data_IF_363358685601
#
_entry.id   IF_363358685601
#
_cell.length_a   1.000
_cell.length_b   1.000
_cell.length_c   1.000
_cell.angle_alpha   90.00
_cell.angle_beta   90.00
_cell.angle_gamma   90.00
#
_symmetry.space_group_name_H-M   'P 1'
#
loop_
_entity.id
_entity.type
_entity.pdbx_description
1 polymer ?
#
# COMPACT_ATOMS: atom_id res chain seq x y z
N UNK A 1 24.08 -2.57 -35.85
CA UNK A 1 22.78 -2.89 -34.80
C UNK A 1 22.01 -4.41 -35.66
N UNK A 2 22.01 -5.58 -35.10
CA UNK A 2 21.49 -6.69 -35.61
C UNK A 2 19.96 -6.75 -35.08
N UNK A 3 18.95 -6.47 -35.52
CA UNK A 3 17.46 -6.37 -35.20
C UNK A 3 16.98 -8.37 -35.37
N UNK A 4 16.51 -8.63 -34.25
CA UNK A 4 16.14 -10.01 -33.72
C UNK A 4 14.49 -9.99 -34.31
N UNK A 5 13.97 -10.15 -35.48
CA UNK A 5 12.71 -10.15 -35.45
C UNK A 5 12.07 -11.92 -35.51
N UNK A 6 11.78 -12.30 -34.46
CA UNK A 6 10.98 -13.34 -34.52
C UNK A 6 9.74 -13.84 -35.01
N UNK A 7 10.00 -13.85 -36.69
CA UNK A 7 8.76 -14.15 -37.77
C UNK A 7 8.21 -15.31 -37.33
N UNK A 8 7.19 -15.17 -37.59
CA UNK A 8 6.21 -16.34 -37.03
C UNK A 8 6.35 -17.68 -37.94
N UNK A 9 6.72 -18.72 -37.41
CA UNK A 9 6.67 -20.21 -37.79
C UNK A 9 5.66 -20.80 -38.28
N UNK A 10 5.15 -20.90 -39.93
CA UNK A 10 4.05 -20.71 -40.11
C UNK A 10 4.35 -22.23 -40.42
N UNK A 11 3.69 -23.62 -40.03
CA UNK A 11 3.67 -24.44 -40.49
C UNK A 11 3.10 -25.17 -41.90
N UNK A 12 3.39 -24.98 -43.05
CA UNK A 12 2.95 -24.78 -43.95
C UNK A 12 2.41 -26.48 -44.39
N UNK A 13 2.86 -27.42 -43.66
CA UNK A 13 3.01 -28.75 -44.27
C UNK A 13 1.95 -30.07 -43.85
N UNK A 14 0.30 -29.03 -44.62
CA UNK A 14 -0.81 -29.62 -44.31
C UNK A 14 -1.34 -29.92 -45.59
N UNK A 15 -1.31 -29.63 -46.80
CA UNK A 15 -1.16 -29.20 -47.92
C UNK A 15 -0.55 -30.04 -49.26
N UNK A 16 0.28 -30.81 -48.99
CA UNK A 16 1.12 -32.03 -49.92
C UNK A 16 1.64 -33.18 -49.95
N UNK A 17 0.47 -33.80 -50.44
CA UNK A 17 0.83 -35.26 -50.68
C UNK A 17 1.88 -34.85 -52.57
N UNK A 18 2.53 -36.25 -52.55
CA UNK A 18 2.33 -37.66 -52.85
C UNK A 18 3.78 -38.25 -52.64
N UNK A 19 3.77 -39.47 -52.31
CA UNK A 19 4.99 -40.45 -52.02
C UNK A 19 5.80 -41.04 -53.40
N UNK A 20 6.89 -42.03 -52.46
CA UNK A 20 7.47 -42.71 -52.62
C UNK A 20 9.08 -42.66 -51.98
N UNK A 21 8.98 -44.79 -51.87
CA UNK A 21 10.52 -45.16 -51.45
C UNK A 21 10.75 -45.98 -49.77
N UNK A 22 9.85 -46.74 -49.86
CA UNK A 22 10.36 -48.35 -48.67
C UNK A 22 11.58 -48.29 -48.20
N UNK A 23 11.73 -49.52 -47.20
CA UNK A 23 10.95 -50.29 -46.82
C UNK A 23 11.20 -50.72 -45.33
N UNK A 24 10.01 -51.79 -45.27
CA UNK A 24 10.33 -52.61 -44.13
C UNK A 24 9.08 -52.73 -42.76
N UNK A 25 7.93 -53.51 -42.39
CA UNK A 25 7.64 -54.68 -42.04
C UNK A 25 6.54 -55.33 -42.55
N UNK A 26 6.74 -56.77 -42.53
CA UNK A 26 5.45 -57.05 -43.15
C UNK A 26 4.13 -57.53 -41.99
N UNK A 27 3.10 -57.88 -43.27
CA UNK A 27 2.50 -58.96 -43.13
C UNK A 27 0.82 -58.56 -44.11
N UNK A 28 1.13 -59.76 -45.07
CA UNK A 28 -0.32 -60.01 -45.65
C UNK A 28 -0.53 -61.79 -45.00
N UNK A 29 -1.67 -61.97 -45.30
CA UNK A 29 -2.22 -62.70 -46.43
C UNK A 29 -3.83 -62.11 -47.33
N UNK A 30 -4.24 -61.49 -48.10
CA UNK A 30 -4.89 -62.09 -49.50
C UNK A 30 -6.03 -63.05 -48.87
N UNK A 31 -7.31 -62.75 -49.28
CA UNK A 31 -7.78 -63.57 -50.38
C UNK A 31 -9.52 -62.07 -50.90
N UNK A 32 -9.47 -62.19 -51.83
CA UNK A 32 -10.87 -61.71 -52.81
C UNK A 32 -11.01 -63.06 -53.38
N UNK A 33 -12.69 -63.17 -53.87
CA UNK A 33 -13.44 -61.96 -54.12
C UNK A 33 -15.27 -62.41 -53.24
N UNK A 34 -15.75 -61.38 -53.49
CA UNK A 34 -17.17 -61.93 -54.04
C UNK A 34 -18.31 -60.24 -54.29
N UNK A 35 -18.68 -60.27 -55.18
CA UNK A 35 -19.52 -59.34 -55.75
C UNK A 35 -21.09 -59.74 -56.02
N UNK A 36 -22.43 -59.32 -55.97
CA UNK A 36 -22.42 -57.51 -55.92
C UNK A 36 -23.90 -57.37 -54.92
N UNK A 37 -24.15 -56.45 -54.39
CA UNK A 37 -25.70 -56.03 -54.21
C UNK A 37 -25.99 -54.68 -54.98
N UNK A 38 -27.13 -54.66 -55.40
CA UNK A 38 -27.77 -53.66 -56.26
C UNK A 38 -28.03 -52.07 -55.85
N UNK A 39 -27.25 -50.82 -56.92
CA UNK A 39 -28.06 -49.81 -56.11
C UNK A 39 -29.32 -49.80 -57.19
N UNK A 40 -30.01 -49.46 -56.27
CA UNK A 40 -31.43 -48.72 -56.42
C UNK A 40 -31.22 -47.01 -56.51
N UNK A 41 -30.31 -46.85 -57.48
CA UNK A 41 -30.92 -45.56 -57.61
C UNK A 41 -32.37 -44.85 -58.14
N UNK A 42 -32.65 -43.86 -57.22
CA UNK A 42 -33.36 -43.48 -57.52
C UNK A 42 -33.48 -41.79 -58.53
N UNK A 43 -33.38 -42.14 -59.84
CA UNK A 43 -32.93 -41.12 -60.69
C UNK A 43 -33.50 -39.63 -60.40
N UNK A 44 -32.71 -38.77 -59.66
CA UNK A 44 -33.33 -37.04 -59.88
C UNK A 44 -32.72 -36.91 -61.22
N UNK A 45 -33.64 -35.26 -61.92
CA UNK A 45 -33.37 -34.80 -62.67
C UNK A 45 -32.07 -33.77 -62.71
N UNK A 46 -31.47 -33.45 -63.19
CA UNK A 46 -30.33 -32.64 -63.22
C UNK A 46 -30.67 -31.27 -62.47
N UNK A 47 -31.99 -30.94 -63.20
CA UNK A 47 -32.58 -29.69 -62.32
C UNK A 47 -32.68 -29.63 -60.99
N UNK A 48 -33.27 -30.62 -60.33
CA UNK A 48 -33.68 -30.84 -59.31
C UNK A 48 -32.33 -30.82 -58.22
N UNK A 49 -31.30 -31.73 -58.45
CA UNK A 49 -30.37 -31.45 -57.72
C UNK A 49 -29.73 -30.49 -57.82
N UNK A 50 -29.64 -29.49 -59.19
CA UNK A 50 -28.72 -28.07 -58.83
C UNK A 50 -30.00 -27.29 -57.69
N UNK A 51 -31.22 -27.32 -57.57
CA UNK A 51 -32.16 -27.00 -56.72
C UNK A 51 -32.15 -26.96 -55.69
N UNK A 52 -31.46 -28.11 -55.23
CA UNK A 52 -31.14 -28.98 -54.01
C UNK A 52 -29.61 -28.03 -53.03
N UNK A 53 -28.97 -28.59 -54.26
CA UNK A 53 -27.45 -27.75 -54.22
C UNK A 53 -28.00 -26.47 -53.87
N UNK A 54 -27.95 -24.93 -54.49
CA UNK A 54 -28.67 -24.01 -54.24
C UNK A 54 -28.73 -23.69 -52.96
N UNK A 55 -30.40 -24.41 -52.76
CA UNK A 55 -30.76 -24.21 -51.70
C UNK A 55 -30.15 -24.39 -50.39
N UNK A 56 -29.28 -25.57 -50.18
CA UNK A 56 -28.23 -25.96 -49.39
C UNK A 56 -27.08 -24.70 -49.14
N UNK A 57 -26.63 -24.26 -50.11
CA UNK A 57 -25.26 -23.30 -50.18
C UNK A 57 -26.18 -22.06 -49.93
N UNK A 58 -26.79 -22.00 -50.34
CA UNK A 58 -27.87 -20.58 -49.46
C UNK A 58 -28.27 -20.48 -48.42
N UNK A 59 -28.85 -21.41 -48.00
CA UNK A 59 -29.08 -21.91 -46.20
C UNK A 59 -27.55 -21.57 -45.30
N UNK A 60 -26.79 -22.52 -46.01
CA UNK A 60 -25.01 -22.53 -45.63
C UNK A 60 -24.52 -21.35 -45.57
N UNK A 61 -24.50 -20.03 -46.54
CA UNK A 61 -24.30 -18.52 -46.32
C UNK A 61 -25.64 -17.86 -45.64
N UNK A 62 -26.26 -17.82 -45.41
CA UNK A 62 -27.03 -17.44 -44.18
C UNK A 62 -26.99 -17.84 -42.75
N UNK A 63 -26.72 -19.07 -42.45
CA UNK A 63 -26.32 -19.74 -41.62
C UNK A 63 -25.10 -18.93 -41.09
N UNK A 64 -23.17 -18.87 -42.24
CA UNK A 64 -22.48 -18.24 -42.03
C UNK A 64 -22.78 -16.85 -41.72
N UNK A 65 -23.47 -16.37 -42.11
CA UNK A 65 -23.37 -14.56 -41.88
C UNK A 65 -24.24 -14.23 -40.63
N UNK A 66 -25.42 -15.41 -40.18
CA UNK A 66 -25.65 -14.82 -38.72
C UNK A 66 -24.81 -15.40 -37.84
N UNK A 67 -23.99 -16.09 -37.78
CA UNK A 67 -22.82 -16.86 -36.97
C UNK A 67 -22.08 -15.30 -37.16
N UNK A 68 -21.26 -15.12 -37.69
CA UNK A 68 -20.54 -14.27 -38.07
C UNK A 68 -21.12 -12.50 -37.46
N UNK A 69 -22.57 -12.27 -37.77
CA UNK A 69 -23.16 -11.04 -37.41
C UNK A 69 -22.95 -11.11 -35.55
N UNK A 70 -23.66 -12.38 -35.19
CA UNK A 70 -23.43 -13.10 -33.93
C UNK A 70 -22.29 -12.76 -33.03
N UNK A 71 -21.13 -13.05 -34.01
CA UNK A 71 -19.55 -13.31 -33.31
C UNK A 71 -19.11 -12.02 -33.24
N UNK A 72 -19.29 -11.21 -34.26
CA UNK A 72 -19.32 -9.47 -34.31
C UNK A 72 -19.68 -8.73 -33.47
N UNK A 73 -21.04 -8.88 -33.17
CA UNK A 73 -22.20 -8.52 -32.16
C UNK A 73 -21.63 -8.41 -30.89
N UNK A 74 -21.21 -9.66 -30.86
CA UNK A 74 -20.73 -10.25 -28.95
C UNK A 74 -19.10 -9.41 -28.82
N UNK A 75 -18.08 -9.56 -30.18
CA UNK A 75 -17.23 -8.79 -29.69
C UNK A 75 -17.02 -7.24 -29.74
N UNK A 76 -18.29 -6.76 -30.28
CA UNK A 76 -18.67 -5.23 -29.76
C UNK A 76 -19.00 -5.11 -28.54
N UNK A 77 -19.52 -5.95 -28.22
CA UNK A 77 -20.13 -5.83 -26.77
C UNK A 77 -19.16 -6.22 -25.97
N UNK A 78 -18.47 -7.06 -25.92
CA UNK A 78 -17.40 -7.08 -24.97
C UNK A 78 -16.62 -5.92 -25.04
N UNK A 79 -16.12 -5.51 -25.97
CA UNK A 79 -15.38 -4.43 -26.04
C UNK A 79 -15.68 -3.14 -25.50
N UNK A 80 -16.98 -3.06 -25.55
CA UNK A 80 -17.88 -1.94 -24.71
C UNK A 80 -17.56 -2.41 -23.20
N UNK A 81 -17.91 -3.43 -23.12
CA UNK A 81 -18.06 -3.71 -21.67
C UNK A 81 -16.73 -3.65 -20.74
N UNK A 82 -15.39 -3.91 -21.59
CA UNK A 82 -14.40 -4.16 -21.51
C UNK A 82 -13.80 -2.54 -21.49
N UNK A 83 -13.78 -2.24 -22.18
CA UNK A 83 -13.68 -0.42 -21.88
C UNK A 83 -14.66 0.17 -21.11
N UNK A 84 -16.01 0.10 -20.79
CA UNK A 84 -16.43 0.41 -19.66
C UNK A 84 -16.17 0.51 -18.22
N UNK A 85 -15.75 -1.12 -17.87
CA UNK A 85 -14.97 -1.39 -16.99
C UNK A 85 -13.48 -1.22 -16.87
N UNK A 86 -12.94 -1.37 -17.54
CA UNK A 86 -11.41 -0.40 -17.56
C UNK A 86 -11.54 1.35 -17.07
N UNK A 87 -12.66 1.86 -17.61
CA UNK A 87 -12.69 3.05 -17.24
C UNK A 87 -13.47 3.20 -16.09
N UNK A 88 -14.59 2.57 -15.45
CA UNK A 88 -15.05 2.65 -14.15
C UNK A 88 -13.65 2.29 -13.07
N UNK A 89 -13.03 1.03 -13.50
CA UNK A 89 -12.03 0.98 -12.20
C UNK A 89 -11.16 1.59 -12.24
N UNK A 90 -10.65 2.57 -13.43
CA UNK A 90 -9.72 3.47 -13.45
C UNK A 90 -10.46 5.07 -12.52
N UNK A 91 -11.68 5.03 -12.50
CA UNK A 91 -11.89 6.37 -12.09
C UNK A 91 -12.36 6.23 -10.44
N UNK A 92 -12.59 4.78 -9.85
CA UNK A 92 -13.08 4.64 -8.92
C UNK A 92 -11.29 4.27 -8.34
N UNK A 93 -10.40 3.90 -8.80
CA UNK A 93 -9.29 3.85 -8.03
C UNK A 93 -8.68 4.77 -7.55
N UNK A 94 -8.79 5.70 -8.68
CA UNK A 94 -8.23 7.41 -8.38
C UNK A 94 -9.45 7.76 -7.12
N UNK A 95 -10.29 7.48 -7.24
CA UNK A 95 -11.18 8.21 -6.05
C UNK A 95 -10.74 7.66 -5.03
N UNK A 96 -10.28 6.45 -4.19
CA UNK A 96 -10.09 5.56 -3.82
C UNK A 96 -8.40 6.49 -3.01
N UNK A 97 -7.64 6.50 -3.96
CA UNK A 97 -6.94 7.12 -3.86
C UNK A 97 -6.44 8.28 -3.46
N UNK A 98 -7.21 9.25 -4.41
CA UNK A 98 -7.76 10.75 -3.33
C UNK A 98 -8.19 10.64 -2.13
N UNK A 99 -9.00 9.80 -1.85
CA UNK A 99 -10.02 9.88 -0.72
C UNK A 99 -8.85 8.87 0.47
N UNK A 100 -8.33 8.13 -0.16
CA UNK A 100 -7.11 7.89 1.08
C UNK A 100 -5.58 8.93 1.48
N UNK A 101 -5.38 9.75 0.78
CA UNK A 101 -5.12 10.76 0.17
C UNK A 101 -5.11 11.56 1.27
N UNK A 102 -5.84 11.97 1.29
CA UNK A 102 -7.13 13.23 2.00
C UNK A 102 -7.33 12.98 3.19
N UNK A 103 -7.42 11.55 3.94
CA UNK A 103 -7.75 11.12 5.12
C UNK A 103 -6.51 10.87 5.62
N UNK A 104 -5.73 10.60 4.96
CA UNK A 104 -4.06 10.48 5.86
C UNK A 104 -3.83 11.65 5.80
N UNK A 105 -3.65 12.72 5.41
CA UNK A 105 -3.62 14.08 5.46
C UNK A 105 -4.28 14.62 6.67
N UNK A 106 -5.95 14.20 6.73
CA UNK A 106 -6.76 14.86 7.56
C UNK A 106 -6.65 13.83 9.06
N UNK A 107 -6.12 12.66 9.12
CA UNK A 107 -5.68 12.04 10.44
C UNK A 107 -3.91 12.97 10.86
N UNK A 108 -3.16 13.06 9.55
CA UNK A 108 -2.10 13.93 10.22
C UNK A 108 -2.27 15.53 10.50
N UNK A 109 -3.48 16.33 10.01
CA UNK A 109 -3.61 17.27 10.82
C UNK A 109 -4.81 16.84 11.91
N UNK A 110 -5.12 16.07 12.25
CA UNK A 110 -6.35 16.13 13.57
C UNK A 110 -4.98 15.67 14.71
N UNK A 111 -4.24 15.01 14.13
CA UNK A 111 -2.62 14.32 15.15
C UNK A 111 -2.41 15.86 15.29
N UNK A 112 -1.77 16.46 14.69
CA UNK A 112 -1.01 17.44 14.81
C UNK A 112 -1.82 18.78 15.59
N UNK A 113 -2.71 19.08 15.40
CA UNK A 113 -4.22 19.90 16.22
C UNK A 113 -4.33 19.53 17.37
N UNK A 114 -4.37 17.88 17.65
CA UNK A 114 -4.46 17.40 18.88
C UNK A 114 -3.42 17.72 19.77
N UNK A 115 -1.94 17.08 19.19
CA UNK A 115 -0.49 17.69 19.81
C UNK A 115 -0.81 19.62 20.02
N UNK A 116 -0.97 19.66 19.19
CA UNK A 116 -1.25 21.81 19.78
C UNK A 116 -1.62 21.81 20.84
N UNK A 117 -3.19 21.55 20.77
CA UNK A 117 -4.52 21.31 21.78
C UNK A 117 -3.89 20.98 22.98
N UNK A 118 -3.08 19.87 23.45
CA UNK A 118 -2.43 19.58 24.55
C UNK A 118 -1.49 19.98 24.63
N UNK A 119 -0.55 20.89 24.01
CA UNK A 119 0.50 21.79 24.35
C UNK A 119 -0.14 23.49 24.70
N UNK A 120 -0.70 23.69 24.23
CA UNK A 120 -1.45 25.23 24.71
C UNK A 120 -2.23 24.74 26.15
N UNK A 121 -3.00 23.61 26.61
CA UNK A 121 -3.46 23.12 27.51
C UNK A 121 -1.76 22.90 28.92
N UNK A 122 -1.35 22.45 28.19
CA UNK A 122 -0.14 21.85 29.21
C UNK A 122 0.48 23.29 29.30
N UNK A 123 1.04 24.36 28.43
CA UNK A 123 1.39 25.44 28.87
C UNK A 123 0.54 26.77 29.79
N UNK A 124 -0.58 26.58 29.85
CA UNK A 124 -1.51 26.95 30.55
C UNK A 124 -1.36 26.88 31.94
N UNK A 125 -1.02 25.04 32.26
CA UNK A 125 -0.98 24.56 33.23
C UNK A 125 0.32 24.60 33.98
N UNK A 126 1.39 25.03 33.01
CA UNK A 126 3.14 25.35 33.51
C UNK A 126 2.73 26.66 34.08
N UNK A 127 1.66 27.53 33.24
CA UNK A 127 1.96 29.09 33.76
C UNK A 127 1.30 29.27 35.16
N UNK A 128 -0.22 28.97 35.46
CA UNK A 128 -1.09 28.02 36.39
C UNK A 128 0.27 27.86 37.77
N UNK A 129 0.91 26.77 37.87
CA UNK A 129 2.07 26.08 38.30
C UNK A 129 3.11 27.63 38.30
N UNK A 130 3.23 28.09 37.95
CA UNK A 130 4.62 29.05 37.98
C UNK A 130 5.82 28.34 37.76
N UNK A 131 5.94 27.26 36.39
CA UNK A 131 7.01 26.87 36.60
C UNK A 131 7.18 27.12 34.80
N UNK A 132 8.10 27.35 33.82
CA UNK A 132 8.71 27.61 33.00
C UNK A 132 8.65 27.00 31.63
N UNK A 133 7.48 27.78 31.54
CA UNK A 133 7.05 27.36 29.49
C UNK A 133 8.28 26.35 29.04
N UNK A 134 9.37 26.65 28.68
CA UNK A 134 10.85 26.14 28.12
C UNK A 134 10.42 24.56 28.63
N UNK A 135 10.07 23.73 29.44
CA UNK A 135 9.86 22.95 30.06
C UNK A 135 8.69 22.02 29.11
N UNK A 136 7.45 22.86 28.63
CA UNK A 136 6.69 22.00 28.06
C UNK A 136 6.78 21.01 26.85
N UNK A 137 7.42 20.95 26.09
CA UNK A 137 7.92 20.23 25.14
C UNK A 137 8.70 19.15 25.78
N UNK A 138 9.82 19.50 26.91
CA UNK A 138 10.43 18.25 27.63
C UNK A 138 9.28 17.27 28.65
N UNK A 139 8.02 18.25 29.13
CA UNK A 139 7.40 17.37 29.88
C UNK A 139 6.25 16.72 28.76
N UNK A 140 5.91 17.08 27.51
CA UNK A 140 5.37 16.40 26.26
C UNK A 140 6.19 15.31 26.00
N UNK A 141 7.17 15.55 25.85
CA UNK A 141 7.81 14.50 25.07
C UNK A 141 7.57 12.83 25.40
N UNK A 142 7.60 11.97 24.44
CA UNK A 142 6.74 10.61 24.39
C UNK A 142 5.62 10.50 25.48
N UNK A 143 4.71 11.45 25.47
CA UNK A 143 3.03 11.21 26.09
C UNK A 143 2.41 12.45 25.05
N UNK A 144 1.45 11.23 24.75
CA UNK A 144 0.00 11.53 24.27
C UNK A 144 -1.16 11.97 24.97
N UNK A 145 -0.70 11.33 26.13
CA UNK A 145 -2.28 11.63 27.23
C UNK A 145 -2.04 12.43 27.78
N UNK A 146 -2.88 13.56 28.72
CA UNK A 146 -3.65 14.45 28.94
C UNK A 146 -3.02 14.34 30.44
N UNK A 147 -3.55 13.24 31.12
CA UNK A 147 -3.14 12.66 32.35
C UNK A 147 -1.73 12.17 32.98
N UNK A 148 -1.54 12.11 31.80
CA UNK A 148 0.28 11.37 32.07
C UNK A 148 1.20 12.68 31.67
N UNK A 149 0.77 13.41 30.91
CA UNK A 149 1.32 14.95 31.22
C UNK A 149 1.32 15.44 32.52
N UNK A 150 0.08 15.76 32.96
CA UNK A 150 -0.55 16.23 34.49
C UNK A 150 0.60 15.68 35.47
N UNK A 151 0.49 14.30 34.99
CA UNK A 151 1.93 13.12 36.18
C UNK A 151 2.73 13.91 36.35
N UNK A 152 4.04 14.29 34.68
CA UNK A 152 4.84 14.20 34.50
C UNK A 152 4.91 16.09 35.12
N UNK A 153 4.24 16.83 35.10
CA UNK A 153 4.13 18.40 35.52
C UNK A 153 4.31 18.52 37.29
N UNK A 154 3.35 17.38 37.66
CA UNK A 154 3.50 17.34 39.10
C UNK A 154 4.98 16.75 39.88
N UNK A 155 5.71 15.72 39.02
CA UNK A 155 7.15 14.93 39.39
C UNK A 155 7.50 16.40 39.49
N UNK A 156 7.69 16.86 37.71
CA UNK A 156 8.70 17.76 37.78
C UNK A 156 8.71 18.97 38.74
N UNK A 157 7.75 19.57 39.08
CA UNK A 157 6.97 20.41 40.32
C UNK A 157 8.00 20.10 41.60
N UNK A 158 8.02 19.32 42.07
CA UNK A 158 8.41 18.31 43.19
C UNK A 158 10.22 18.40 42.99
N UNK A 159 10.35 18.50 42.17
CA UNK A 159 11.98 17.79 41.95
C UNK A 159 12.66 19.17 41.46
N UNK A 160 12.14 19.94 40.90
CA UNK A 160 12.60 21.63 40.88
C UNK A 160 12.51 22.27 42.05
N UNK A 161 10.84 22.55 42.84
CA UNK A 161 11.13 22.93 44.20
C UNK A 161 11.87 22.61 45.04
N UNK A 162 11.97 21.43 45.37
CA UNK A 162 13.12 20.26 46.27
C UNK A 162 14.98 21.10 45.96
N UNK A 163 14.69 21.37 44.44
CA UNK A 163 16.26 21.66 43.59
C UNK A 163 16.50 23.21 44.36
N UNK A 164 15.74 23.87 44.02
CA UNK A 164 15.48 25.30 44.47
C UNK A 164 15.69 25.26 46.24
N UNK A 165 14.82 24.84 46.62
CA UNK A 165 15.32 25.03 48.60
C UNK A 165 16.66 24.30 48.78
N UNK A 166 17.38 23.06 48.38
CA UNK A 166 18.42 22.84 48.56
C UNK A 166 19.46 24.11 47.94
N UNK A 167 18.85 24.62 46.65
CA UNK A 167 20.09 25.79 46.67
C UNK A 167 19.85 26.84 47.15
N UNK A 168 18.93 27.31 47.82
CA UNK A 168 18.24 28.43 48.55
C UNK A 168 18.82 28.35 50.16
N UNK A 169 18.91 26.99 50.96
CA UNK A 169 19.73 26.80 52.06
C UNK A 169 20.97 26.84 51.71
N UNK A 170 21.55 26.32 50.90
CA UNK A 170 23.18 26.63 50.67
C UNK A 170 23.40 27.84 50.80
N UNK A 171 22.85 28.61 49.79
CA UNK A 171 23.08 30.11 49.94
C UNK A 171 23.04 30.70 51.07
N UNK A 172 21.61 30.32 51.70
CA UNK A 172 21.12 30.82 53.35
C UNK A 172 22.19 30.16 53.98
N UNK A 173 22.91 29.16 54.11
CA UNK A 173 24.11 29.12 55.02
C UNK A 173 25.29 29.75 54.42
N UNK A 174 25.94 30.12 53.02
CA UNK A 174 26.69 31.08 53.32
C UNK A 174 26.42 32.61 53.41
N UNK A 175 25.36 33.02 53.79
CA UNK A 175 24.90 34.59 53.31
C UNK A 175 25.21 34.87 55.21
N UNK A 176 25.34 34.44 56.14
CA UNK A 176 25.75 34.99 57.48
C UNK A 176 27.06 35.57 57.55
N UNK A 177 27.25 36.92 56.98
CA UNK A 177 28.90 37.69 57.05
C UNK A 177 28.65 37.86 58.72
N UNK A 178 29.51 37.26 59.31
CA UNK A 178 29.62 37.37 60.64
C UNK A 178 28.93 36.36 61.74
N UNK A 179 28.65 34.83 61.40
CA UNK A 179 28.66 33.74 62.16
C UNK A 179 30.56 33.53 62.41
N UNK A 180 31.20 34.43 63.25
CA UNK A 180 31.74 34.37 63.42
C UNK A 180 32.50 33.23 64.32
N UNK A 181 33.52 32.31 63.71
CA UNK A 181 34.75 31.29 64.17
C UNK A 181 34.70 32.28 65.98
N UNK A 182 33.69 31.06 66.68
CA UNK A 182 34.35 31.59 67.99
C UNK A 182 35.70 30.87 68.51
N UNK A 183 36.56 32.00 67.82
CA UNK A 183 38.31 32.18 68.21
C UNK A 183 37.93 32.15 69.86
N UNK A 184 38.09 30.67 70.45
CA UNK A 184 38.24 30.58 71.65
C UNK A 184 39.25 31.87 72.43
N UNK A 185 39.14 32.82 72.76
CA UNK A 185 40.10 33.83 72.92
C UNK A 185 40.93 32.73 74.27
N UNK A 186 42.32 32.68 73.72
CA UNK A 186 42.81 31.56 74.31
C UNK A 186 43.40 32.99 75.20
N UNK A 187 43.68 32.60 76.95
CA UNK A 187 44.40 33.54 77.46
C UNK A 187 45.59 34.13 77.56
N UNK A 188 46.63 33.77 76.42
CA UNK A 188 47.84 34.43 76.04
C UNK A 188 47.96 35.29 75.22
N UNK A 189 46.68 35.69 74.70
CA UNK A 189 46.51 36.71 74.06
C UNK A 189 47.35 37.84 74.25
N UNK A 190 48.66 38.34 73.69
CA UNK A 190 49.08 39.80 74.07
C UNK A 190 48.49 41.20 74.02
N UNK A 191 47.45 41.12 73.30
CA UNK A 191 46.40 42.10 73.34
C UNK A 191 45.64 42.46 74.84
N UNK A 192 45.03 41.30 75.04
CA UNK A 192 44.33 40.85 76.28
C UNK A 192 45.36 41.22 77.65
N UNK A 193 46.76 41.04 77.65
CA UNK A 193 47.88 40.97 78.52
C UNK A 193 48.36 42.37 78.69
N UNK A 194 47.97 43.60 77.65
CA UNK A 194 48.26 44.99 77.65
C UNK A 194 47.12 45.72 78.48
N UNK A 195 45.99 45.17 78.63
CA UNK A 195 44.99 45.50 79.09
C UNK A 195 44.60 45.51 80.85
N UNK A 196 45.28 44.43 81.09
CA UNK A 196 46.20 44.47 82.42
C UNK A 196 44.40 44.09 83.35
N UNK A 197 43.77 42.96 82.41
CA UNK A 197 42.41 42.31 82.90
C UNK A 197 42.87 40.82 83.27
#
# INVERSE_FOLDING_TARGET
MKLNKKALQFNLQFFAEPGEGDPATQQSPTAEPTSPSEPQGKTYTEQEFQSEIDRRVTQALKTSQEKWEKEYQQKLEAEKQEAERLAKLSAAEREKAVFEKQKEEFEKQKREFERERLTNQTLKTLAAEDLPSEFCDMIMAGVEKAEDIMANINIFKKVFSDAVEKRLNDRAQTTIPGAGEQQKINADDPFLKGLGL
#
